data_IF_003657828720
#
_entry.id   IF_003657828720
#
_cell.length_a   1.000
_cell.length_b   1.000
_cell.length_c   1.000
_cell.angle_alpha   90.00
_cell.angle_beta   90.00
_cell.angle_gamma   90.00
#
_symmetry.space_group_name_H-M   'P 1'
#
loop_
_entity.id
_entity.type
_entity.pdbx_description
1 polymer ?
#
# COMPACT_ATOMS: atom_id res chain seq x y z
N UNK A 1 7.80 9.34 15.15
CA UNK A 1 6.56 9.11 16.17
C UNK A 1 5.52 7.93 15.70
N UNK A 2 4.39 7.92 16.67
CA UNK A 2 3.86 6.53 16.36
C UNK A 2 2.46 6.90 15.92
N UNK A 3 1.54 6.77 15.23
CA UNK A 3 0.36 7.21 15.09
C UNK A 3 -0.61 6.42 14.70
N UNK A 4 -1.94 6.00 15.31
CA UNK A 4 -2.95 4.99 14.66
C UNK A 4 -3.90 6.00 13.67
N UNK A 5 -4.47 4.87 12.84
CA UNK A 5 -5.06 5.29 11.92
C UNK A 5 -6.19 4.54 11.82
N UNK A 6 -7.61 5.08 12.08
CA UNK A 6 -8.61 4.35 12.18
C UNK A 6 -9.91 4.70 10.85
N UNK A 7 -10.19 3.51 10.51
CA UNK A 7 -11.80 3.54 9.69
C UNK A 7 -12.80 3.21 9.91
N UNK A 8 -13.70 3.75 9.75
CA UNK A 8 -15.26 2.89 10.73
C UNK A 8 -16.33 3.02 9.65
N UNK A 9 -17.14 2.15 9.68
CA UNK A 9 -18.39 2.09 8.81
C UNK A 9 -18.30 2.78 7.40
N UNK A 10 -16.37 2.84 6.60
CA UNK A 10 -16.34 3.59 5.53
C UNK A 10 -17.54 2.84 4.62
N UNK A 11 -18.15 3.69 3.63
CA UNK A 11 -18.81 3.75 2.73
C UNK A 11 -18.77 4.77 1.56
N UNK A 12 -18.63 3.78 0.04
CA UNK A 12 -17.62 4.89 -0.74
C UNK A 12 -19.04 4.47 -2.22
N UNK A 13 -19.97 5.23 -2.21
CA UNK A 13 -20.77 5.33 -3.59
C UNK A 13 -20.15 6.15 -4.79
N UNK A 14 -20.20 5.82 -6.13
CA UNK A 14 -19.55 6.28 -7.22
C UNK A 14 -20.27 5.71 -8.34
N UNK A 15 -20.51 6.51 -9.15
CA UNK A 15 -21.86 6.59 -10.32
C UNK A 15 -22.99 4.99 -9.86
N UNK A 16 -23.47 5.21 -8.84
CA UNK A 16 -24.45 4.72 -8.37
C UNK A 16 -24.27 3.21 -8.36
N UNK A 17 -22.77 2.67 -8.27
CA UNK A 17 -22.18 1.41 -7.35
C UNK A 17 -21.36 1.92 -6.06
N UNK A 18 -21.94 0.88 -5.04
CA UNK A 18 -21.34 0.50 -4.02
C UNK A 18 -19.79 0.11 -3.84
N UNK A 19 -18.52 0.78 -3.78
CA UNK A 19 -17.52 0.51 -4.05
C UNK A 19 -16.82 -0.61 -2.56
N UNK A 20 -17.10 0.48 -1.65
CA UNK A 20 -16.96 0.37 0.13
C UNK A 20 -18.02 0.41 0.64
N UNK A 21 -18.12 -0.82 1.28
CA UNK A 21 -19.45 -1.32 1.94
C UNK A 21 -19.30 -1.59 3.97
N UNK A 22 -19.50 -0.46 4.63
CA UNK A 22 -19.28 -0.30 6.02
C UNK A 22 -18.25 -0.74 6.15
N UNK A 23 -17.01 -0.12 5.35
CA UNK A 23 -15.78 -1.15 5.73
C UNK A 23 -15.08 -0.49 7.36
N UNK A 24 -14.51 -1.20 8.31
CA UNK A 24 -14.00 -0.64 9.21
C UNK A 24 -12.45 -1.75 9.63
N UNK A 25 -11.44 -0.16 9.88
CA UNK A 25 -10.13 -1.10 10.11
C UNK A 25 -9.41 0.11 10.58
N UNK A 26 -8.29 -0.93 11.74
CA UNK A 26 -7.13 -0.46 12.17
C UNK A 26 -6.12 -0.43 12.25
N UNK A 27 -5.14 0.33 11.50
CA UNK A 27 -4.10 0.30 11.33
C UNK A 27 -2.95 0.93 12.49
N UNK A 28 -2.14 0.13 13.06
CA UNK A 28 -1.16 0.28 14.21
C UNK A 28 0.04 0.18 14.02
N UNK A 29 0.88 1.34 15.00
CA UNK A 29 2.69 1.18 15.03
C UNK A 29 2.94 0.27 14.85
N UNK A 30 3.53 0.08 14.23
CA UNK A 30 4.58 -1.36 14.84
C UNK A 30 3.92 -2.64 14.10
N UNK A 31 3.13 -2.15 13.11
CA UNK A 31 2.30 -3.93 12.67
C UNK A 31 2.28 -3.49 11.00
N UNK A 32 3.04 -3.98 10.17
CA UNK A 32 2.92 -3.97 8.80
C UNK A 32 1.65 -4.86 8.20
N UNK A 33 0.28 -4.14 7.95
CA UNK A 33 -0.74 -4.68 7.17
C UNK A 33 -0.86 -4.73 6.00
N UNK A 34 -1.00 -5.71 5.38
CA UNK A 34 -1.53 -6.28 3.72
C UNK A 34 -2.90 -5.84 3.28
N UNK A 35 -3.15 -5.20 2.80
CA UNK A 35 -4.87 -5.23 2.00
C UNK A 35 -4.66 -6.18 0.63
N UNK A 36 -5.57 -6.99 1.14
CA UNK A 36 -5.03 -8.39 -0.38
C UNK A 36 -6.83 -8.51 -0.61
N UNK A 37 -6.75 -8.91 -2.01
CA UNK A 37 -8.39 -9.30 -2.38
C UNK A 37 -8.70 -8.90 -4.24
N UNK A 38 -9.30 -9.30 -4.62
CA UNK A 38 -9.75 -9.63 -6.13
C UNK A 38 -9.37 -8.34 -7.06
N UNK A 39 -9.19 -8.16 -8.60
CA UNK A 39 -9.34 -7.12 -8.93
C UNK A 39 -10.84 -6.28 -8.65
N UNK A 40 -10.80 -4.61 -8.63
CA UNK A 40 -11.87 -4.30 -8.44
C UNK A 40 -13.04 -4.57 -6.89
N UNK A 41 -12.14 -5.23 -6.18
CA UNK A 41 -12.35 -5.56 -4.71
C UNK A 41 -12.70 -4.16 -3.49
N UNK A 42 -11.86 -3.07 -3.57
CA UNK A 42 -12.12 -1.91 -3.25
C UNK A 42 -10.31 -1.21 -2.84
N UNK A 43 -9.72 -1.85 -2.99
CA UNK A 43 -7.90 -2.12 -1.95
C UNK A 43 -7.64 -0.50 -2.50
N UNK A 44 -7.27 0.06 -3.88
CA UNK A 44 -7.14 1.33 -4.14
C UNK A 44 -8.25 2.57 -3.44
N UNK A 45 -9.75 2.26 -3.43
CA UNK A 45 -10.30 2.67 -3.14
C UNK A 45 -10.07 3.28 -1.39
N UNK A 46 -10.10 2.37 -0.81
CA UNK A 46 -9.75 2.17 0.75
C UNK A 46 -8.75 2.66 1.20
N UNK A 47 -7.47 2.84 0.13
CA UNK A 47 -6.50 3.72 1.01
C UNK A 47 -6.75 5.09 0.18
N UNK A 48 -7.30 5.30 -0.47
CA UNK A 48 -7.39 6.69 -0.41
C UNK A 48 -7.84 7.63 0.27
N UNK A 49 -9.14 6.91 0.63
CA UNK A 49 -10.62 7.06 2.24
C UNK A 49 -9.30 7.37 2.85
N UNK A 50 -8.64 6.34 3.45
CA UNK A 50 -7.56 6.50 4.66
C UNK A 50 -6.87 7.25 4.51
N UNK A 51 -6.23 7.84 3.10
CA UNK A 51 -5.26 9.02 3.02
C UNK A 51 -5.78 10.11 2.70
N UNK A 52 -7.07 10.52 2.92
CA UNK A 52 -7.96 11.55 2.71
C UNK A 52 -8.03 11.87 1.36
N UNK A 53 -7.40 11.25 0.70
CA UNK A 53 -7.44 12.06 -1.00
C UNK A 53 -8.96 11.68 -1.28
N UNK A 54 -10.02 10.55 -1.09
CA UNK A 54 -11.06 10.39 -1.35
C UNK A 54 -12.19 10.68 -0.64
N UNK A 55 -13.09 11.24 -0.05
CA UNK A 55 -14.39 11.76 0.27
C UNK A 55 -15.13 9.79 0.59
N UNK A 56 -15.57 10.00 2.24
CA UNK A 56 -16.52 9.00 1.74
C UNK A 56 -17.95 9.67 2.07
N UNK A 57 -18.78 8.62 1.74
CA UNK A 57 -20.28 8.80 1.91
C UNK A 57 -20.59 8.57 2.88
N UNK A 58 -20.65 7.95 3.92
CA UNK A 58 -20.49 7.79 4.98
C UNK A 58 -19.56 7.00 5.92
N UNK A 59 -19.23 6.70 7.52
CA UNK A 59 -18.20 6.74 8.15
C UNK A 59 -17.40 7.52 8.81
N UNK A 60 -16.50 7.41 9.26
CA UNK A 60 -15.46 8.61 9.51
C UNK A 60 -13.53 8.08 9.17
N UNK A 61 -12.86 8.99 8.95
CA UNK A 61 -11.65 8.48 9.19
C UNK A 61 -10.97 9.26 10.26
N UNK A 62 -9.99 8.82 11.62
CA UNK A 62 -9.37 9.35 12.46
C UNK A 62 -8.12 9.21 12.40
N UNK A 63 -7.23 10.37 12.41
CA UNK A 63 -5.39 9.99 13.16
C UNK A 63 -5.33 10.26 14.61
N UNK A 64 -4.63 9.73 15.24
CA UNK A 64 -4.95 9.00 16.76
C UNK A 64 -6.29 10.17 17.68
N UNK A 65 -7.26 9.76 16.77
CA UNK A 65 -8.41 9.92 17.43
C UNK A 65 -9.10 10.95 16.82
N UNK A 66 -9.01 12.15 16.04
CA UNK A 66 -8.81 13.38 15.49
C UNK A 66 -9.42 13.26 14.05
N UNK A 67 -10.60 13.45 13.84
CA UNK A 67 -11.12 13.66 12.14
C UNK A 67 -10.30 13.69 11.38
N UNK A 68 -9.65 13.46 10.42
CA UNK A 68 -8.91 13.47 9.45
C UNK A 68 -9.29 14.40 8.31
N UNK A 69 -10.16 14.73 8.22
CA UNK A 69 -11.04 15.71 7.13
C UNK A 69 -11.28 17.33 8.01
N UNK A 70 -11.20 17.09 9.34
CA UNK A 70 -11.03 18.36 10.04
C UNK A 70 -9.48 19.05 10.70
N UNK A 71 -8.69 17.97 10.47
CA UNK A 71 -7.08 18.40 9.94
C UNK A 71 -6.96 19.27 9.08
N UNK A 72 -6.01 20.05 9.47
CA UNK A 72 -5.20 21.44 8.59
C UNK A 72 -4.94 20.34 7.54
N UNK A 73 -4.71 20.34 6.17
CA UNK A 73 -4.25 19.56 5.27
C UNK A 73 -2.53 19.37 5.34
N UNK A 74 -2.06 20.33 5.74
CA UNK A 74 -0.61 20.36 6.04
C UNK A 74 0.06 19.60 7.08
N UNK A 75 -0.84 19.66 7.66
CA UNK A 75 -0.60 18.47 9.24
C UNK A 75 -0.62 17.14 8.84
N UNK A 76 -1.54 16.93 8.16
CA UNK A 76 -1.92 15.45 7.28
C UNK A 76 -0.95 15.10 6.78
N UNK A 77 -0.47 16.27 5.79
CA UNK A 77 0.53 15.61 5.09
C UNK A 77 2.37 15.35 5.44
N UNK A 78 2.46 16.32 6.65
CA UNK A 78 3.49 16.20 7.39
C UNK A 78 3.47 14.78 8.25
N UNK A 79 2.51 14.10 8.12
CA UNK A 79 2.09 12.46 9.26
C UNK A 79 1.68 11.57 8.59
N UNK A 80 1.08 11.56 7.48
CA UNK A 80 0.50 10.90 6.50
C UNK A 80 1.04 10.93 5.00
N UNK A 81 1.60 9.66 4.73
CA UNK A 81 2.58 9.76 2.87
C UNK A 81 1.45 8.94 2.33
N UNK A 82 1.36 8.98 0.98
CA UNK A 82 0.24 7.87 0.26
C UNK A 82 1.10 7.91 -0.98
N UNK A 83 1.26 6.54 -1.34
CA UNK A 83 2.21 6.06 -2.59
C UNK A 83 0.43 5.59 -3.46
N UNK A 84 0.64 6.07 -4.40
CA UNK A 84 -0.40 5.59 -5.20
C UNK A 84 -0.15 4.75 -6.13
N UNK A 85 -0.52 3.60 -7.01
CA UNK A 85 -0.04 2.49 -8.09
C UNK A 85 0.56 3.33 -9.30
N UNK A 86 -0.22 4.48 -9.66
CA UNK A 86 0.46 5.50 -10.70
C UNK A 86 0.77 6.45 -10.39
N UNK A 87 2.11 6.53 -11.04
CA UNK A 87 3.27 7.81 -10.75
C UNK A 87 3.62 8.21 -11.74
N UNK A 88 2.81 8.99 -12.95
CA UNK A 88 3.26 9.39 -13.80
C UNK A 88 4.23 10.67 -13.24
N UNK A 89 5.19 11.09 -13.96
CA UNK A 89 6.10 12.76 -14.47
C UNK A 89 6.31 12.48 -15.56
N UNK A 90 5.89 13.48 -16.22
CA UNK A 90 6.67 13.61 -17.24
C UNK A 90 6.92 15.21 -17.93
N UNK A 91 7.55 15.59 -16.80
CA UNK A 91 8.38 16.77 -16.10
C UNK A 91 9.35 16.20 -16.34
N UNK A 92 10.99 17.36 -16.87
CA UNK A 92 12.21 16.93 -16.36
C UNK A 92 13.16 17.25 -15.20
N UNK A 93 12.10 16.89 -14.34
CA UNK A 93 12.98 17.32 -12.70
C UNK A 93 13.88 15.72 -12.23
N UNK A 94 14.90 16.12 -11.76
CA UNK A 94 15.87 15.04 -11.25
C UNK A 94 15.38 14.03 -10.42
N UNK A 95 15.81 13.32 -10.02
CA UNK A 95 15.83 11.97 -8.88
C UNK A 95 15.30 12.71 -7.49
N UNK A 96 16.72 13.45 -7.11
CA UNK A 96 16.87 14.83 -5.96
C UNK A 96 15.72 15.46 -5.75
N UNK A 97 15.44 16.12 -6.66
CA UNK A 97 14.42 17.55 -6.78
C UNK A 97 13.24 16.82 -6.58
N UNK A 98 12.51 15.71 -7.09
CA UNK A 98 11.21 14.80 -7.11
C UNK A 98 11.09 14.40 -5.15
N UNK A 99 12.46 13.69 -4.83
CA UNK A 99 12.12 13.43 -3.45
C UNK A 99 11.76 14.53 -2.54
N UNK A 100 13.01 15.60 -2.86
CA UNK A 100 12.82 16.88 -2.52
C UNK A 100 11.05 17.35 -1.98
N UNK A 101 10.35 17.26 -3.00
CA UNK A 101 9.54 17.56 -2.87
C UNK A 101 8.37 17.02 -1.74
N UNK A 102 8.32 15.64 -1.34
CA UNK A 102 8.43 15.11 -0.10
C UNK A 102 8.10 15.98 1.08
N UNK A 103 9.45 17.15 0.84
CA UNK A 103 9.25 17.85 2.11
C UNK A 103 8.97 19.23 2.40
N UNK A 104 7.91 19.21 1.13
CA UNK A 104 7.06 20.69 0.98
C UNK A 104 6.18 21.06 2.58
N UNK A 105 5.22 19.44 2.48
CA UNK A 105 4.15 19.85 3.85
C UNK A 105 5.33 20.81 5.54
N UNK A 106 6.66 20.19 5.37
CA UNK A 106 6.97 20.53 6.63
C UNK A 106 8.01 22.31 6.72
N UNK A 107 8.04 22.46 5.06
CA UNK A 107 8.42 23.98 4.58
C UNK A 107 7.56 25.24 4.76
N UNK A 108 7.78 26.12 5.42
CA UNK A 108 7.01 27.47 5.64
C UNK A 108 6.83 27.95 4.02
N UNK A 109 5.68 28.68 3.32
CA UNK A 109 5.60 29.02 2.05
C UNK A 109 6.01 29.49 1.18
N UNK A 110 7.66 29.74 1.73
CA UNK A 110 8.67 30.83 1.19
C UNK A 110 9.76 30.47 1.88
N UNK A 111 10.05 29.24 2.81
CA UNK A 111 11.54 28.57 3.19
C UNK A 111 12.16 28.17 2.33
N UNK A 112 13.18 28.93 2.63
CA UNK A 112 14.25 28.17 1.76
C UNK A 112 14.19 26.48 2.20
N UNK A 113 15.13 26.06 1.61
CA UNK A 113 15.36 24.47 2.22
C UNK A 113 16.55 24.33 3.05
N UNK A 114 16.57 24.05 4.20
CA UNK A 114 17.09 23.77 5.56
C UNK A 114 18.39 22.21 5.49
N UNK A 115 18.76 22.34 6.71
CA UNK A 115 19.93 20.95 6.43
C UNK A 115 19.08 20.11 6.72
N UNK A 116 18.43 19.65 7.65
CA UNK A 116 16.92 18.49 8.00
C UNK A 116 16.45 18.11 6.90
N UNK A 117 15.72 19.02 6.04
CA UNK A 117 15.70 18.49 4.51
C UNK A 117 16.34 18.02 4.15
N UNK A 118 17.65 18.41 3.46
CA UNK A 118 18.72 18.07 2.96
C UNK A 118 19.18 16.58 3.76
N UNK A 119 18.98 16.38 4.78
CA UNK A 119 19.12 14.78 5.50
C UNK A 119 18.05 14.49 5.30
N UNK A 120 16.96 14.46 5.35
CA UNK A 120 15.90 13.96 4.99
C UNK A 120 15.62 13.19 3.85
N UNK A 121 16.01 13.75 2.82
CA UNK A 121 15.99 13.93 1.18
C UNK A 121 17.31 12.52 1.31
N UNK A 122 18.62 12.96 2.02
CA UNK A 122 19.55 11.95 1.80
C UNK A 122 19.12 10.72 2.22
N UNK A 123 18.75 10.72 3.58
CA UNK A 123 18.66 9.38 4.01
C UNK A 123 17.60 8.55 3.31
N UNK A 124 16.27 9.36 2.50
CA UNK A 124 15.28 8.52 1.76
C UNK A 124 15.90 8.01 0.39
N UNK A 125 16.97 8.69 -0.14
CA UNK A 125 17.46 7.90 -1.54
C UNK A 125 18.39 6.88 -1.07
N UNK A 126 19.15 7.02 0.13
CA UNK A 126 19.87 5.95 0.84
C UNK A 126 19.01 5.30 0.72
N UNK A 127 18.09 4.93 1.49
CA UNK A 127 16.91 4.04 1.87
C UNK A 127 16.09 3.12 0.50
N UNK A 128 16.02 4.31 -0.64
CA UNK A 128 15.72 3.65 -1.63
C UNK A 128 16.59 2.88 -2.71
N UNK A 129 18.08 3.30 -2.59
CA UNK A 129 19.11 2.76 -3.08
C UNK A 129 18.93 3.34 -4.49
N UNK A 130 18.88 5.20 -4.40
CA UNK A 130 18.90 5.61 -5.37
C UNK A 130 20.37 6.86 -5.45
N UNK A 131 20.72 7.04 -4.38
CA UNK A 131 22.05 7.72 -4.58
C UNK A 131 22.98 8.10 -5.89
N UNK A 132 23.32 6.91 -6.42
CA UNK A 132 23.74 6.85 -7.42
C UNK A 132 23.11 7.66 -8.50
N UNK A 133 21.69 7.68 -8.65
CA UNK A 133 20.26 8.10 -9.55
C UNK A 133 20.32 9.61 -9.39
N UNK A 134 20.55 10.22 -8.29
CA UNK A 134 19.96 11.33 -7.48
C UNK A 134 20.31 12.71 -8.69
N UNK A 135 20.63 12.81 -9.43
CA UNK A 135 21.03 13.80 -10.62
C UNK A 135 20.29 13.34 -11.81
N UNK A 136 20.14 12.35 -12.09
CA UNK A 136 19.48 11.78 -13.61
C UNK A 136 18.02 12.37 -13.24
N UNK A 137 17.57 12.72 -14.44
CA UNK A 137 16.07 13.16 -14.91
C UNK A 137 15.17 11.66 -14.76
N UNK A 138 14.07 11.81 -14.10
CA UNK A 138 13.17 10.72 -14.00
C UNK A 138 12.45 9.86 -15.35
N UNK A 139 12.72 10.97 -16.33
CA UNK A 139 11.82 10.53 -17.56
C UNK A 139 12.97 9.70 -18.02
N UNK A 140 13.79 9.05 -17.30
CA UNK A 140 15.34 8.53 -18.71
C UNK A 140 15.08 7.10 -17.44
N UNK A 141 14.32 6.68 -16.39
CA UNK A 141 14.41 5.74 -15.68
C UNK A 141 13.82 4.86 -16.07
N UNK A 142 13.92 3.76 -15.49
CA UNK A 142 13.01 2.49 -15.69
C UNK A 142 11.77 2.38 -14.84
N UNK A 143 10.95 1.65 -15.20
CA UNK A 143 9.51 1.74 -14.18
C UNK A 143 9.60 1.05 -12.88
N UNK A 144 10.50 0.51 -12.20
CA UNK A 144 11.24 0.17 -10.72
C UNK A 144 11.81 1.27 -10.32
N UNK A 145 12.47 2.05 -10.70
CA UNK A 145 13.48 3.12 -10.63
C UNK A 145 12.38 4.24 -10.19
N UNK A 146 11.42 4.41 -11.16
CA UNK A 146 10.67 5.54 -10.95
C UNK A 146 9.82 5.08 -9.94
N UNK A 147 9.64 3.82 -9.74
CA UNK A 147 8.24 3.46 -8.30
C UNK A 147 9.59 3.66 -6.73
N UNK A 148 10.70 3.44 -6.91
CA UNK A 148 11.19 3.65 -5.78
C UNK A 148 11.91 5.40 -5.44
N UNK A 149 12.39 6.13 -6.45
CA UNK A 149 11.73 7.36 -6.25
C UNK A 149 10.53 7.79 -5.92
N UNK A 150 9.14 7.50 -6.67
CA UNK A 150 7.66 7.64 -5.46
C UNK A 150 7.90 7.37 -4.35
N UNK A 151 8.70 6.22 -3.74
CA UNK A 151 8.64 5.91 -2.41
C UNK A 151 9.33 6.60 -2.09
N UNK A 152 10.28 7.27 -2.03
CA UNK A 152 11.60 7.80 -1.29
C UNK A 152 11.27 9.16 -1.09
N UNK A 153 9.88 9.84 -1.97
CA UNK A 153 9.75 10.94 -1.75
C UNK A 153 8.98 10.89 -0.31
N UNK A 154 7.84 9.89 -0.30
CA UNK A 154 7.19 9.48 0.76
C UNK A 154 8.16 9.34 1.58
N UNK A 155 8.50 8.52 1.99
CA UNK A 155 9.69 8.34 3.02
C UNK A 155 10.44 9.75 3.38
N UNK A 156 11.14 10.83 2.60
CA UNK A 156 11.28 12.13 3.02
C UNK A 156 10.59 12.99 3.62
N UNK A 157 8.99 12.69 3.63
CA UNK A 157 8.44 13.27 4.71
C UNK A 157 8.05 12.99 6.03
N UNK A 158 8.95 11.67 6.44
CA UNK A 158 9.06 11.24 7.64
C UNK A 158 7.81 10.67 8.34
N UNK A 159 6.97 10.43 7.90
CA UNK A 159 5.46 10.51 7.35
C UNK A 159 5.33 9.36 9.05
N UNK A 160 4.15 9.56 9.96
CA UNK A 160 3.84 8.55 11.10
C UNK A 160 3.13 7.34 10.50
N UNK A 161 2.61 7.78 9.59
CA UNK A 161 1.39 6.82 8.53
C UNK A 161 1.96 6.54 6.97
N UNK A 162 2.42 5.23 7.07
CA UNK A 162 2.70 4.98 5.63
C UNK A 162 1.71 4.07 4.11
N UNK A 163 1.21 4.77 3.61
CA UNK A 163 -0.02 3.95 2.78
C UNK A 163 0.58 4.02 1.52
N UNK A 164 0.49 2.07 1.16
CA UNK A 164 0.74 2.02 -0.62
C UNK A 164 0.32 1.27 -1.09
N UNK A 165 -0.44 2.13 -2.48
CA UNK A 165 -0.83 1.10 -3.70
C UNK A 165 -0.23 0.78 -4.18
N UNK A 166 -0.30 -0.87 -4.28
CA UNK A 166 0.76 -1.89 -5.05
C UNK A 166 1.85 -1.14 -5.72
N UNK A 167 2.68 -1.12 -3.96
CA UNK A 167 4.16 -0.77 -4.32
C UNK A 167 5.23 -1.54 -5.36
N UNK A 168 4.82 -3.02 -5.23
CA UNK A 168 5.62 -3.62 -6.19
C UNK A 168 5.29 -3.89 -7.28
N UNK A 169 3.97 -3.20 -8.34
CA UNK A 169 3.81 -3.19 -9.72
C UNK A 169 4.83 -2.89 -10.53
N UNK A 170 5.23 -3.51 -11.55
CA UNK A 170 6.71 -3.52 -12.40
C UNK A 170 7.91 -3.84 -11.60
N UNK A 171 8.05 -3.87 -10.76
CA UNK A 171 9.27 -4.50 -9.91
C UNK A 171 9.33 -6.17 -10.06
N UNK A 172 11.02 -6.22 -9.95
CA UNK A 172 11.50 -7.64 -9.86
C UNK A 172 11.25 -8.14 -9.06
N UNK A 173 11.51 -9.67 -8.76
CA UNK A 173 11.58 -10.60 -7.42
C UNK A 173 12.03 -9.53 -6.40
N UNK A 174 13.54 -9.71 -6.98
CA UNK A 174 14.67 -9.27 -6.24
C UNK A 174 14.04 -7.47 -5.47
N UNK A 175 13.59 -6.55 -6.29
CA UNK A 175 13.53 -5.18 -5.87
C UNK A 175 12.01 -5.32 -5.08
N UNK A 176 10.94 -6.40 -5.42
CA UNK A 176 9.94 -6.67 -4.57
C UNK A 176 10.31 -7.22 -3.09
N UNK A 177 11.12 -7.96 -2.96
CA UNK A 177 11.48 -8.80 -1.78
C UNK A 177 12.19 -7.49 -1.06
N UNK A 178 13.39 -7.05 -1.59
CA UNK A 178 14.02 -5.98 -0.98
C UNK A 178 12.55 -4.44 -0.47
N UNK A 179 11.80 -4.66 -1.29
CA UNK A 179 10.67 -3.28 -0.80
C UNK A 179 10.00 -3.96 0.33
N UNK A 180 9.33 -5.24 0.18
CA UNK A 180 8.65 -5.65 1.11
C UNK A 180 9.48 -5.94 2.41
N UNK A 181 10.92 -6.08 2.83
CA UNK A 181 11.47 -6.42 3.52
C UNK A 181 11.48 -4.44 4.42
N UNK A 182 11.95 -3.92 3.43
CA UNK A 182 11.57 -1.96 3.84
C UNK A 182 10.66 -1.86 4.55
N UNK A 183 8.96 -2.48 3.75
CA UNK A 183 8.33 -1.83 4.70
C UNK A 183 8.36 -2.47 5.75
N UNK A 184 8.40 -3.54 6.15
CA UNK A 184 8.82 -4.55 7.74
C UNK A 184 9.56 -4.21 8.43
N UNK A 185 10.61 -3.33 7.81
CA UNK A 185 11.68 -2.42 8.96
C UNK A 185 11.15 -1.19 9.10
N UNK A 186 10.15 -0.55 8.30
CA UNK A 186 9.96 0.62 8.85
C UNK A 186 8.29 0.19 9.82
N UNK A 187 7.64 -0.16 9.65
CA UNK A 187 6.42 -0.94 10.80
C UNK A 187 7.37 -1.16 11.99
N UNK A 188 8.34 -2.05 11.93
CA UNK A 188 9.22 -2.19 13.26
C UNK A 188 9.82 -1.42 14.12
N UNK A 189 10.07 0.01 13.24
CA UNK A 189 10.79 1.06 13.77
C UNK A 189 9.48 2.21 14.36
N UNK A 190 7.99 1.84 13.95
CA UNK A 190 7.39 2.39 14.86
C UNK A 190 6.17 3.39 13.74
N UNK A 191 6.49 2.94 12.52
CA UNK A 191 5.57 3.66 11.68
C UNK A 191 4.55 2.63 11.41
N UNK A 192 3.35 3.16 11.07
CA UNK A 192 2.37 2.45 10.77
C UNK A 192 1.84 2.31 9.40
N UNK A 193 2.28 0.97 8.93
CA UNK A 193 2.27 1.28 7.64
C UNK A 193 1.08 -0.03 6.79
N UNK A 194 0.21 0.42 5.56
CA UNK A 194 -0.39 -0.59 5.15
C UNK A 194 -0.20 -0.31 3.41
N UNK A 195 -0.19 -2.06 2.99
CA UNK A 195 -0.26 -1.56 1.50
C UNK A 195 -0.94 -2.60 0.52
N UNK A 196 -1.46 -2.51 -0.12
CA UNK A 196 -2.60 -2.91 -0.99
C UNK A 196 -1.74 -3.53 -2.09
N UNK A 197 -2.13 -5.13 -2.57
CA UNK A 197 -1.29 -6.03 -3.24
C UNK A 197 -2.28 -7.35 -3.84
N UNK A 198 -2.55 -7.50 -5.15
CA UNK A 198 -3.13 -8.73 -5.29
C UNK A 198 -1.68 -9.85 -5.23
N UNK A 199 -0.83 -9.72 -4.63
CA UNK A 199 0.67 -10.90 -4.69
C UNK A 199 0.79 -11.46 -3.25
N UNK A 200 -0.80 -12.64 -3.10
CA UNK A 200 -0.81 -13.14 -1.73
C UNK A 200 0.55 -14.10 -1.34
N UNK A 201 1.40 -14.57 -1.93
CA UNK A 201 2.17 -15.54 -1.98
C UNK A 201 3.30 -14.41 -1.05
N UNK A 202 3.82 -13.68 -1.37
CA UNK A 202 5.06 -13.10 -0.82
C UNK A 202 4.55 -12.04 0.49
N UNK A 203 3.42 -12.00 0.25
CA UNK A 203 2.77 -10.34 1.39
C UNK A 203 2.67 -11.83 2.28
N UNK A 204 2.21 -12.37 2.21
CA UNK A 204 1.86 -13.69 3.15
C UNK A 204 3.49 -13.58 4.36
N UNK A 205 4.43 -13.55 4.11
CA UNK A 205 5.61 -14.01 4.73
C UNK A 205 6.24 -12.68 5.27
N UNK A 206 6.03 -11.73 4.86
CA UNK A 206 6.29 -10.07 5.64
C UNK A 206 5.48 -9.19 6.57
N UNK A 207 4.04 -9.60 6.61
CA UNK A 207 2.47 -8.98 7.27
C UNK A 207 2.64 -9.87 8.33
N UNK A 208 2.50 -8.50 9.12
CA UNK A 208 1.97 -8.77 10.52
C UNK A 208 0.62 -8.91 10.84
N UNK A 209 -0.08 -8.38 9.73
CA UNK A 209 -1.62 -8.48 9.69
C UNK A 209 -2.18 -8.13 8.38
N UNK A 210 -3.31 -9.23 7.83
CA UNK A 210 -3.98 -9.81 6.62
C UNK A 210 -5.29 -8.72 6.70
N UNK A 211 -6.05 -7.99 6.12
CA UNK A 211 -7.35 -7.26 5.62
C UNK A 211 -8.04 -7.72 4.30
N UNK A 212 -8.90 -8.54 4.04
CA UNK A 212 -8.87 -9.41 3.14
C UNK A 212 -10.42 -8.84 2.90
N UNK A 213 -10.16 -8.05 1.32
CA UNK A 213 -11.59 -7.16 0.91
C UNK A 213 -12.06 -8.22 0.03
N UNK A 214 -13.61 -8.21 -0.15
CA UNK A 214 -13.81 -8.50 -1.48
C UNK A 214 -15.39 -8.23 -1.32
N UNK A 215 -15.68 -7.64 -2.76
CA UNK A 215 -17.06 -6.92 -3.28
C UNK A 215 -17.63 -5.57 -2.19
N UNK A 216 -16.15 -4.80 -2.28
CA UNK A 216 -16.24 -3.77 -1.47
C UNK A 216 -16.70 -3.85 0.24
N UNK A 217 -16.43 -5.20 1.22
CA UNK A 217 -16.34 -5.70 2.79
C UNK A 217 -15.32 -6.06 2.98
N UNK A 218 -14.71 -6.13 4.19
CA UNK A 218 -14.33 -6.89 4.70
C UNK A 218 -14.54 -8.28 4.73
N UNK A 219 -13.86 -9.47 4.52
CA UNK A 219 -14.15 -10.97 4.51
C UNK A 219 -13.42 -11.71 5.92
N UNK A 220 -12.24 -10.71 6.27
CA UNK A 220 -11.23 -11.71 7.21
C UNK A 220 -10.78 -10.26 7.58
N UNK A 221 -10.33 -10.38 8.97
CA UNK A 221 -8.77 -9.59 9.58
C UNK A 221 -8.41 -10.68 10.20
N UNK A 222 -6.84 -10.09 10.18
CA UNK A 222 -6.18 -10.99 11.42
C UNK A 222 -4.40 -11.59 10.60
N UNK A 223 -4.40 -12.33 11.48
CA UNK A 223 -2.85 -12.77 10.85
C UNK A 223 -2.07 -13.51 9.75
N UNK A 224 -1.71 -13.62 8.52
CA UNK A 224 -1.58 -14.61 7.63
C UNK A 224 -2.05 -15.91 7.91
N UNK A 225 -1.74 -16.55 8.84
CA UNK A 225 -2.55 -17.99 9.30
C UNK A 225 -3.70 -18.12 9.13
N UNK A 226 -4.21 -16.90 10.03
CA UNK A 226 -5.45 -17.08 10.43
C UNK A 226 -6.49 -16.55 9.30
N UNK A 227 -6.20 -15.80 8.63
CA UNK A 227 -7.04 -15.09 6.75
C UNK A 227 -6.70 -16.18 5.73
N UNK A 228 -5.32 -16.51 5.56
CA UNK A 228 -5.12 -16.80 4.11
C UNK A 228 -5.98 -18.51 4.43
N UNK A 229 -6.57 -19.06 4.71
CA UNK A 229 -6.78 -20.33 4.81
C UNK A 229 -6.91 -20.68 3.25
N UNK A 230 -7.04 -21.93 2.35
CA UNK A 230 -7.64 -22.73 1.66
C UNK A 230 -9.07 -22.55 0.90
N UNK A 231 -9.90 -22.66 2.03
CA UNK A 231 -11.57 -22.23 1.71
C UNK A 231 -11.49 -21.18 1.33
N UNK A 232 -11.09 -19.91 2.76
CA UNK A 232 -11.17 -17.99 1.73
C UNK A 232 -10.36 -18.02 0.71
N UNK A 233 -9.43 -18.85 0.35
CA UNK A 233 -8.67 -18.54 -0.65
C UNK A 233 -9.61 -19.02 -2.36
N UNK A 234 -10.09 -19.93 -2.04
CA UNK A 234 -11.47 -20.54 -2.72
C UNK A 234 -12.27 -19.87 -3.21
N UNK A 235 -12.61 -19.46 -2.09
CA UNK A 235 -13.92 -18.45 -2.20
C UNK A 235 -13.30 -17.14 -2.76
N UNK A 236 -12.75 -16.72 -2.77
CA UNK A 236 -12.58 -14.83 -3.10
C UNK A 236 -12.09 -15.25 -4.20
N UNK A 237 -10.63 -16.10 -4.45
CA UNK A 237 -9.68 -15.60 -5.64
C UNK A 237 -10.13 -17.08 -6.46
N UNK A 238 -11.13 -18.05 -6.20
CA UNK A 238 -11.48 -18.80 -7.02
C UNK A 238 -10.20 -19.87 -7.35
N UNK A 239 -9.01 -19.82 -6.30
CA UNK A 239 -8.00 -21.41 -6.80
C UNK A 239 -8.16 -22.16 -5.62
N UNK A 240 -7.76 -22.88 -5.95
CA UNK A 240 -7.26 -24.00 -4.67
C UNK A 240 -5.78 -23.71 -4.21
N UNK A 241 -5.95 -23.88 -3.24
CA UNK A 241 -3.99 -23.65 -2.17
C UNK A 241 -4.36 -24.71 -1.16
N UNK A 242 -2.93 -25.16 -1.83
CA UNK A 242 -2.37 -25.73 -0.15
C UNK A 242 -0.81 -25.00 0.21
N UNK A 243 -1.30 -25.74 1.72
CA UNK A 243 0.21 -24.53 3.03
C UNK A 243 0.70 -25.62 2.87
N UNK A 244 2.35 -25.07 2.85
CA UNK A 244 3.00 -26.33 2.78
C UNK A 244 4.67 -25.66 4.06
N UNK A 245 4.55 -26.38 4.83
CA UNK A 245 6.12 -25.71 5.52
C UNK A 245 7.46 -26.19 4.86
N UNK A 246 7.85 -25.01 5.00
CA UNK A 246 8.94 -24.68 4.01
C UNK A 246 10.40 -25.14 5.31
N UNK A 247 11.86 -25.77 4.99
CA UNK A 247 12.30 -26.14 6.14
C UNK A 247 12.72 -25.19 7.11
N UNK A 248 12.99 -24.42 6.51
CA UNK A 248 13.09 -23.10 7.95
C UNK A 248 11.76 -22.82 8.96
N UNK A 249 10.73 -23.67 8.65
CA UNK A 249 9.68 -23.79 9.45
C UNK A 249 8.38 -22.66 9.11
N UNK A 250 8.66 -21.98 8.42
CA UNK A 250 7.77 -20.90 7.97
C UNK A 250 6.79 -21.38 6.73
N UNK A 251 5.70 -21.17 6.43
CA UNK A 251 4.46 -21.53 5.68
C UNK A 251 4.61 -20.77 4.50
N UNK A 252 4.35 -21.73 3.20
CA UNK A 252 4.45 -21.31 1.85
C UNK A 252 3.08 -21.30 1.48
N UNK A 253 2.56 -20.68 0.15
CA UNK A 253 1.33 -21.13 -0.33
C UNK A 253 1.70 -21.63 -1.70
N UNK A 254 0.84 -22.75 -1.96
CA UNK A 254 1.46 -23.20 -3.34
C UNK A 254 -0.30 -22.92 -3.80
N UNK A 255 -0.57 -22.44 -4.75
CA UNK A 255 -1.66 -22.08 -5.63
C UNK A 255 -1.88 -23.36 -7.26
N UNK A 256 -2.69 -23.80 -7.33
CA UNK A 256 -3.13 -24.28 -8.22
C UNK A 256 -4.87 -23.94 -8.84
N UNK A 257 -5.34 -23.88 -10.30
CA UNK A 257 -6.49 -23.24 -10.39
C UNK A 257 -7.39 -25.43 -10.37
N UNK A 258 -8.09 -24.99 -9.83
CA UNK A 258 -9.24 -25.64 -9.63
C UNK A 258 -9.62 -26.65 -10.97
N UNK A 259 -9.80 -27.47 -10.57
CA UNK A 259 -10.56 -28.65 -12.13
C UNK A 259 -12.00 -28.02 -12.64
N UNK A 260 -11.97 -27.65 -13.67
CA UNK A 260 -13.54 -27.09 -14.19
C UNK A 260 -14.11 -28.13 -14.02
N UNK A 261 -15.15 -27.39 -13.34
CA UNK A 261 -16.59 -28.12 -13.50
C UNK A 261 -16.73 -28.59 -14.28
N UNK A 262 -17.97 -30.15 -14.07
CA UNK A 262 -17.38 -30.90 -15.56
C UNK A 262 -19.17 -30.20 -16.02
N UNK A 263 -19.25 -29.37 -17.31
CA UNK A 263 -20.29 -28.89 -18.00
C UNK A 263 -19.83 -27.44 -18.31
N UNK A 264 -18.84 -26.76 -18.36
CA UNK A 264 -18.44 -25.83 -18.11
C UNK A 264 -17.90 -25.40 -19.71
N UNK A 265 -17.81 -26.03 -20.87
CA UNK A 265 -17.11 -26.40 -22.10
C UNK A 265 -17.83 -26.21 -22.47
N UNK A 266 -19.04 -26.45 -22.37
CA UNK A 266 -20.20 -26.44 -23.61
C UNK A 266 -20.39 -25.60 -24.30
N UNK A 267 -20.67 -24.61 -23.83
CA UNK A 267 -21.62 -22.74 -24.37
C UNK A 267 -20.72 -21.72 -24.94
N UNK A 268 -19.08 -22.22 -25.65
CA UNK A 268 -18.36 -20.92 -26.30
C UNK A 268 -18.33 -21.17 -27.76
N UNK A 269 -18.66 -22.60 -28.38
CA UNK A 269 -18.63 -22.63 -29.70
C UNK A 269 -19.69 -21.90 -30.46
N UNK A 270 -20.80 -21.11 -30.39
CA UNK A 270 -21.52 -20.27 -32.05
C UNK A 270 -21.42 -19.22 -30.83
N UNK A 271 -21.02 -18.44 -31.48
CA UNK A 271 -21.46 -16.87 -31.84
C UNK A 271 -20.38 -16.04 -32.27
#
# INVERSE_FOLDING_TARGET
MTAVLDGRDLTVVRHGRRILDAVTVTLTPGVLTAIIGPNGSGKSTLLRVLAGVWPVTNGVVTLDGDTLLQMPRREVACRLSFLPQETSCDFAFTVEEIVAMGRHPHRGRFAAENVHDREAVHGALTTCDLLHLRKRNITRLSGGERQRVALARCLAAHPDVLLLDEPTAHLDLEHTLSLLKLCRTLATSGTTVALATHDVGNVARFADQILLLHGGRVVASGSPASVLTPARLRTVFLVDTQIVTTPDGNSALIFDVPPAAPGALAQGAHR
#
